data_IF_588355560509
#
_entry.id   IF_588355560509
#
_cell.length_a   1.000
_cell.length_b   1.000
_cell.length_c   1.000
_cell.angle_alpha   90.00
_cell.angle_beta   90.00
_cell.angle_gamma   90.00
#
_symmetry.space_group_name_H-M   'P 1'
#
loop_
_entity.id
_entity.type
_entity.pdbx_description
1 polymer ?
#
# COMPACT_ATOMS: atom_id res chain seq x y z
N UNK A 1 -28.30 1.03 6.28
CA UNK A 1 -28.37 -0.30 7.47
C UNK A 1 -27.87 -0.65 8.22
N UNK A 2 -27.67 -1.47 9.32
CA UNK A 2 -27.35 -1.45 10.74
C UNK A 2 -26.28 -1.88 10.67
N UNK A 3 -25.43 -2.59 11.62
CA UNK A 3 -24.20 -3.31 11.72
C UNK A 3 -23.68 -4.08 10.49
N UNK A 4 -24.14 -4.63 9.88
CA UNK A 4 -23.89 -5.58 8.45
C UNK A 4 -23.13 -3.82 7.26
N UNK A 5 -24.38 -3.20 7.25
CA UNK A 5 -23.60 -2.29 6.33
C UNK A 5 -22.35 -2.22 6.40
N UNK A 6 -21.87 -1.78 7.65
CA UNK A 6 -20.82 -0.98 8.57
C UNK A 6 -19.71 -2.26 8.24
N UNK A 7 -20.13 -3.57 8.00
CA UNK A 7 -18.89 -4.36 8.05
C UNK A 7 -18.35 -4.65 6.64
N UNK A 8 -19.79 -4.46 5.34
CA UNK A 8 -19.59 -4.69 4.31
C UNK A 8 -18.65 -3.28 3.64
N UNK A 9 -18.55 -2.48 4.66
CA UNK A 9 -17.75 -1.42 4.13
C UNK A 9 -16.24 -1.56 4.67
N UNK A 10 -16.27 -1.94 5.83
CA UNK A 10 -15.05 -2.04 6.46
C UNK A 10 -13.79 -3.54 5.50
N UNK A 11 -14.77 -4.16 5.22
CA UNK A 11 -14.28 -5.60 4.25
C UNK A 11 -14.20 -5.02 3.07
N UNK A 12 -14.33 -3.42 2.36
CA UNK A 12 -14.33 -2.91 1.01
C UNK A 12 -15.23 -4.18 0.08
N UNK A 13 -16.00 -4.49 0.35
CA UNK A 13 -17.31 -5.48 -0.49
C UNK A 13 -17.43 -4.66 -1.61
N UNK A 14 -17.47 -5.48 -2.61
CA UNK A 14 -18.08 -4.93 -4.06
C UNK A 14 -19.66 -4.62 -3.92
N UNK A 15 -20.35 -4.17 -4.19
CA UNK A 15 -22.09 -4.05 -4.28
C UNK A 15 -22.44 -4.50 -5.34
N UNK A 16 -23.74 -5.73 -5.35
CA UNK A 16 -24.20 -5.82 -6.10
C UNK A 16 -24.98 -5.64 -7.81
N UNK A 17 -25.30 -4.32 -7.23
CA UNK A 17 -25.99 -2.90 -7.88
C UNK A 17 -24.95 -1.56 -8.11
N UNK A 18 -23.52 -1.99 -8.43
CA UNK A 18 -22.90 -1.12 -8.22
C UNK A 18 -22.81 0.12 -9.03
N UNK A 19 -23.14 1.51 -8.82
CA UNK A 19 -22.65 2.73 -10.00
C UNK A 19 -21.50 2.20 -10.90
N UNK A 20 -21.78 2.76 -12.06
CA UNK A 20 -20.74 2.76 -13.33
C UNK A 20 -20.15 4.49 -13.23
N UNK A 21 -18.67 4.25 -13.37
CA UNK A 21 -18.59 5.70 -13.04
C UNK A 21 -17.69 5.63 -14.45
N UNK A 22 -17.45 6.74 -15.47
CA UNK A 22 -16.99 7.27 -15.86
C UNK A 22 -15.15 6.81 -16.17
N UNK A 23 -14.73 6.48 -16.80
CA UNK A 23 -13.39 5.89 -17.41
C UNK A 23 -12.19 6.89 -17.51
N UNK A 24 -12.72 7.99 -18.39
CA UNK A 24 -12.20 8.85 -18.91
C UNK A 24 -12.91 9.55 -19.25
N UNK A 25 -12.29 11.28 -19.09
CA UNK A 25 -12.84 12.27 -19.02
C UNK A 25 -12.79 12.14 -20.54
N UNK A 26 -14.06 13.11 -21.43
CA UNK A 26 -14.33 12.86 -22.64
C UNK A 26 -16.10 12.88 -22.85
N UNK A 27 -16.05 13.32 -24.65
CA UNK A 27 -17.21 12.81 -24.67
C UNK A 27 -17.92 11.79 -24.89
N UNK A 28 -19.34 11.59 -24.52
CA UNK A 28 -19.98 10.57 -24.63
C UNK A 28 -20.72 9.94 -25.80
N UNK A 29 -20.96 8.96 -26.63
CA UNK A 29 -21.15 8.52 -27.60
C UNK A 29 -21.89 6.89 -27.39
N UNK A 30 -22.76 6.76 -28.26
CA UNK A 30 -23.59 5.33 -28.15
C UNK A 30 -22.86 4.74 -29.53
N UNK A 31 -22.09 3.08 -29.50
CA UNK A 31 -21.71 2.62 -30.09
C UNK A 31 -22.82 1.44 -31.14
N UNK A 32 -22.94 0.42 -31.93
CA UNK A 32 -23.87 -0.91 -32.29
C UNK A 32 -23.89 -1.55 -30.91
N UNK A 33 -24.92 -1.58 -30.74
CA UNK A 33 -25.79 -2.16 -29.66
C UNK A 33 -25.43 -3.73 -29.58
N UNK A 34 -25.31 -4.52 -28.76
CA UNK A 34 -24.76 -6.30 -28.84
C UNK A 34 -25.74 -6.81 -28.14
N UNK A 35 -26.18 -8.28 -28.28
CA UNK A 35 -27.46 -9.13 -27.72
C UNK A 35 -27.24 -8.49 -25.35
N UNK A 36 -28.22 -8.10 -25.55
CA UNK A 36 -28.53 -7.72 -24.20
C UNK A 36 -27.42 -6.21 -23.94
N UNK A 37 -26.65 -5.82 -24.52
CA UNK A 37 -25.66 -4.41 -24.04
C UNK A 37 -25.95 -3.43 -24.78
N UNK A 38 -25.41 -2.06 -24.30
CA UNK A 38 -25.27 -0.81 -24.90
C UNK A 38 -23.73 -0.69 -24.76
N UNK A 39 -22.86 0.03 -25.55
CA UNK A 39 -21.95 -0.13 -25.88
C UNK A 39 -21.75 1.83 -25.69
N UNK A 40 -21.40 2.00 -24.63
CA UNK A 40 -20.66 3.39 -24.31
C UNK A 40 -19.36 3.94 -24.73
N UNK A 41 -19.18 4.86 -25.21
CA UNK A 41 -17.76 5.02 -25.78
C UNK A 41 -17.24 6.44 -24.82
N UNK A 42 -16.66 6.72 -24.76
CA UNK A 42 -15.98 7.94 -23.83
C UNK A 42 -14.82 8.12 -25.24
N UNK A 43 -14.50 9.39 -25.92
CA UNK A 43 -13.79 9.81 -26.54
C UNK A 43 -13.24 11.02 -26.06
N UNK A 44 -11.75 10.75 -25.68
CA UNK A 44 -10.61 12.21 -24.86
C UNK A 44 -10.99 12.91 -25.72
N UNK A 45 -10.75 14.27 -25.39
CA UNK A 45 -9.89 15.81 -26.44
C UNK A 45 -8.74 14.86 -27.07
N UNK A 46 -7.63 14.04 -26.73
CA UNK A 46 -7.06 13.59 -27.84
C UNK A 46 -7.45 12.98 -28.50
N UNK A 47 -8.46 12.52 -28.48
CA UNK A 47 -9.19 11.84 -29.71
C UNK A 47 -9.01 10.19 -29.26
N UNK A 48 -8.48 9.60 -28.28
CA UNK A 48 -8.41 8.44 -27.80
C UNK A 48 -9.81 7.80 -27.48
N UNK A 49 -10.53 6.73 -27.53
CA UNK A 49 -11.41 6.21 -27.17
C UNK A 49 -11.64 5.03 -26.22
N UNK A 50 -12.05 5.27 -25.57
CA UNK A 50 -12.66 4.01 -24.11
C UNK A 50 -14.11 3.65 -24.77
N UNK A 51 -14.31 2.40 -24.56
CA UNK A 51 -15.50 1.50 -24.78
C UNK A 51 -15.26 0.60 -23.56
N UNK A 52 -16.69 0.93 -23.27
CA UNK A 52 -17.47 0.01 -22.29
C UNK A 52 -18.60 -0.42 -22.60
N UNK A 53 -19.04 -1.87 -22.22
CA UNK A 53 -20.15 -2.41 -22.41
C UNK A 53 -21.41 -2.10 -21.54
N UNK A 54 -22.25 -1.85 -21.21
CA UNK A 54 -23.33 -1.33 -20.12
C UNK A 54 -24.35 -2.42 -20.84
N UNK A 55 -24.70 -3.28 -19.09
CA UNK A 55 -26.22 -3.76 -19.80
C UNK A 55 -27.28 -2.77 -20.04
N UNK A 56 -28.20 -3.35 -20.66
CA UNK A 56 -29.53 -2.46 -21.21
C UNK A 56 -30.20 -2.16 -19.96
N UNK A 57 -30.78 -2.78 -19.22
CA UNK A 57 -31.45 -2.88 -18.22
C UNK A 57 -30.84 -1.49 -17.09
N UNK A 58 -29.63 -1.21 -17.67
CA UNK A 58 -29.14 -0.50 -16.05
C UNK A 58 -29.81 1.27 -16.67
N UNK A 59 -30.38 2.28 -15.88
CA UNK A 59 -30.16 3.61 -16.36
C UNK A 59 -29.29 4.17 -16.22
N UNK A 60 -29.05 5.10 -17.93
CA UNK A 60 -27.62 5.84 -18.14
C UNK A 60 -28.41 7.20 -17.50
N UNK A 61 -27.44 7.82 -16.44
CA UNK A 61 -27.69 9.43 -16.26
C UNK A 61 -27.24 10.54 -17.06
N UNK A 62 -26.59 9.66 -18.50
CA UNK A 62 -25.75 10.90 -19.52
C UNK A 62 -26.07 10.70 -20.10
N UNK A 63 -26.31 12.12 -21.57
CA UNK A 63 -26.68 11.79 -23.20
C UNK A 63 -25.45 11.78 -24.18
N UNK A 64 -25.93 11.18 -25.21
CA UNK A 64 -25.28 11.46 -26.55
C UNK A 64 -24.72 12.84 -26.75
N UNK A 65 -23.06 13.16 -26.77
CA UNK A 65 -22.73 14.52 -26.73
C UNK A 65 -22.38 15.25 -25.67
N UNK A 66 -22.93 14.59 -24.36
CA UNK A 66 -22.39 15.10 -23.12
C UNK A 66 -20.91 14.99 -23.07
N UNK A 67 -20.25 16.12 -22.37
CA UNK A 67 -19.04 15.94 -21.52
C UNK A 67 -19.04 14.97 -19.99
N UNK A 68 -17.91 13.96 -20.02
CA UNK A 68 -17.93 13.87 -18.39
C UNK A 68 -16.87 13.76 -18.05
N UNK A 69 -16.76 13.87 -16.92
CA UNK A 69 -15.34 14.01 -16.00
C UNK A 69 -14.99 12.97 -15.25
N UNK A 70 -13.35 12.16 -15.53
CA UNK A 70 -13.56 10.95 -14.73
C UNK A 70 -13.63 10.58 -13.21
N UNK A 71 -14.18 9.46 -13.38
CA UNK A 71 -15.23 9.40 -11.79
C UNK A 71 -16.50 9.95 -12.01
N UNK A 72 -16.77 10.39 -12.96
CA UNK A 72 -18.35 10.63 -12.78
C UNK A 72 -19.26 9.94 -12.88
N UNK A 73 -20.89 10.08 -12.63
CA UNK A 73 -21.54 8.65 -12.35
C UNK A 73 -22.16 8.66 -13.66
N UNK A 74 -21.90 7.30 -14.77
CA UNK A 74 -22.95 7.19 -15.67
C UNK A 74 -23.84 6.24 -15.26
N UNK A 75 -24.28 5.41 -14.35
CA UNK A 75 -25.35 4.90 -14.60
C UNK A 75 -25.51 4.71 -13.00
N UNK A 76 -26.73 4.78 -12.19
CA UNK A 76 -27.27 5.24 -10.95
C UNK A 76 -26.45 3.29 -10.38
N UNK A 77 -26.47 3.29 -9.23
CA UNK A 77 -26.27 2.28 -8.19
C UNK A 77 -25.77 2.74 -6.88
N UNK A 78 -25.18 1.28 -5.93
CA UNK A 78 -24.26 1.68 -5.32
C UNK A 78 -22.74 2.26 -5.59
N UNK A 79 -22.24 3.24 -4.74
CA UNK A 79 -21.14 3.46 -5.31
C UNK A 79 -20.01 2.16 -5.18
N UNK A 80 -18.98 1.55 -5.80
CA UNK A 80 -17.90 0.78 -5.61
C UNK A 80 -16.85 1.34 -5.18
N UNK A 81 -16.22 0.87 -3.86
CA UNK A 81 -15.03 1.75 -2.92
C UNK A 81 -13.66 1.76 -3.89
N UNK A 82 -13.39 0.58 -4.70
CA UNK A 82 -12.67 0.33 -5.68
C UNK A 82 -12.12 0.99 -6.72
N UNK A 83 -13.61 1.19 -7.05
CA UNK A 83 -13.49 1.87 -8.66
C UNK A 83 -13.46 3.72 -8.25
N UNK A 84 -13.98 4.30 -6.68
CA UNK A 84 -13.59 5.69 -6.38
C UNK A 84 -11.94 6.31 -5.99
N UNK A 85 -11.13 4.96 -5.57
CA UNK A 85 -9.96 4.66 -5.34
C UNK A 85 -9.04 4.90 -6.52
N UNK A 86 -10.03 4.33 -7.65
CA UNK A 86 -9.01 4.43 -8.67
C UNK A 86 -8.96 5.23 -9.65
N UNK A 87 -10.23 6.02 -9.76
CA UNK A 87 -10.75 7.05 -10.37
C UNK A 87 -10.76 8.00 -10.02
N UNK A 88 -11.21 8.08 -8.61
CA UNK A 88 -11.24 9.75 -7.86
C UNK A 88 -10.25 9.88 -6.92
N UNK A 89 -9.26 8.73 -6.70
CA UNK A 89 -7.77 8.91 -5.63
C UNK A 89 -8.78 8.75 -4.17
N UNK A 90 -7.46 8.60 -2.85
CA UNK A 90 -7.20 8.15 -2.07
C UNK A 90 -8.28 9.43 -0.91
N UNK A 91 -8.07 10.42 -1.17
CA UNK A 91 -9.01 11.29 -0.69
C UNK A 91 -10.12 10.99 -0.85
N UNK A 92 -11.53 10.77 -2.16
CA UNK A 92 -12.45 11.05 -2.24
C UNK A 92 -13.36 9.29 -1.50
N UNK A 93 -12.06 8.31 -1.58
CA UNK A 93 -12.39 6.98 -1.09
C UNK A 93 -12.72 7.75 0.52
N UNK A 94 -12.11 8.23 1.29
CA UNK A 94 -11.50 8.12 2.28
C UNK A 94 -13.00 9.46 3.02
N UNK A 95 -13.45 10.26 2.22
CA UNK A 95 -14.64 11.23 2.33
C UNK A 95 -15.54 10.23 2.50
N UNK A 96 -15.57 9.46 1.42
CA UNK A 96 -16.91 8.53 0.73
C UNK A 96 -17.32 7.26 2.21
N UNK A 97 -16.12 6.49 2.92
CA UNK A 97 -16.33 5.83 3.78
C UNK A 97 -16.57 6.17 5.03
N UNK A 98 -15.78 7.24 5.46
CA UNK A 98 -16.15 8.15 6.72
C UNK A 98 -17.55 8.63 7.16
N UNK A 99 -18.17 9.24 5.77
CA UNK A 99 -19.48 9.68 5.54
C UNK A 99 -20.24 8.43 5.38
N UNK A 100 -20.76 7.50 4.74
CA UNK A 100 -21.34 6.32 5.25
C UNK A 100 -21.06 5.40 6.01
N UNK A 101 -20.04 5.59 6.69
CA UNK A 101 -19.74 4.57 7.81
C UNK A 101 -20.32 5.66 9.02
N UNK A 102 -19.90 7.09 9.04
CA UNK A 102 -20.42 7.81 10.14
C UNK A 102 -22.22 7.99 10.01
N UNK A 103 -22.80 8.10 9.17
CA UNK A 103 -24.04 8.00 8.81
C UNK A 103 -24.73 7.17 9.36
N UNK A 104 -24.55 5.35 9.19
CA UNK A 104 -24.96 4.54 10.15
C UNK A 104 -24.56 4.64 11.51
N UNK A 105 -23.88 5.10 12.31
CA UNK A 105 -23.66 5.25 13.06
C UNK A 105 -24.42 6.34 14.01
N UNK A 106 -24.39 7.49 13.20
CA UNK A 106 -25.57 8.71 13.53
C UNK A 106 -27.10 8.18 13.40
N UNK A 107 -27.47 7.45 12.61
CA UNK A 107 -28.90 6.80 12.55
C UNK A 107 -29.34 5.67 13.93
N UNK A 108 -28.25 5.20 14.90
CA UNK A 108 -28.36 4.12 15.45
C UNK A 108 -28.15 5.41 16.94
N UNK A 109 -27.81 6.81 16.70
CA UNK A 109 -27.47 7.54 17.61
C UNK A 109 -26.38 7.59 18.44
N UNK A 110 -25.35 6.90 17.81
CA UNK A 110 -24.18 6.53 18.61
C UNK A 110 -23.19 7.59 18.09
N UNK A 111 -22.24 8.36 19.02
CA UNK A 111 -21.45 9.44 18.35
C UNK A 111 -20.31 8.93 18.37
N UNK A 112 -19.72 8.79 17.11
CA UNK A 112 -18.11 8.38 16.82
C UNK A 112 -17.36 9.19 16.04
N UNK A 113 -15.61 9.41 16.82
CA UNK A 113 -15.12 10.65 16.47
C UNK A 113 -14.44 10.26 14.57
N UNK A 114 -14.57 10.97 13.59
CA UNK A 114 -14.24 10.68 12.67
C UNK A 114 -12.57 9.92 11.80
N UNK A 115 -11.81 10.58 13.31
CA UNK A 115 -10.82 10.13 13.36
C UNK A 115 -10.39 8.64 13.66
N UNK A 116 -11.26 8.14 14.58
CA UNK A 116 -11.32 6.37 14.42
C UNK A 116 -11.13 5.66 13.39
N UNK A 117 -12.76 6.29 12.45
CA UNK A 117 -12.70 6.06 11.41
C UNK A 117 -11.42 6.03 10.23
N UNK A 118 -10.68 7.24 9.95
CA UNK A 118 -9.70 7.74 9.26
C UNK A 118 -8.63 6.74 9.54
N UNK A 119 -8.41 6.35 10.81
CA UNK A 119 -7.15 5.48 11.15
C UNK A 119 -7.65 3.83 10.65
N UNK A 120 -8.69 3.20 10.68
CA UNK A 120 -9.44 2.34 10.16
C UNK A 120 -8.92 2.25 8.30
N UNK A 121 -9.51 3.37 7.95
CA UNK A 121 -9.00 3.12 6.39
C UNK A 121 -7.45 3.44 6.16
N UNK A 122 -6.95 3.97 6.83
CA UNK A 122 -5.60 4.44 6.51
C UNK A 122 -4.70 2.68 6.66
N UNK A 123 -5.07 1.82 7.83
CA UNK A 123 -4.83 0.28 7.74
C UNK A 123 -5.72 0.07 6.08
N UNK A 124 -6.78 -0.16 6.02
CA UNK A 124 -7.01 -0.77 4.38
C UNK A 124 -6.88 0.08 3.29
N UNK A 125 -6.03 0.98 3.56
CA UNK A 125 -4.69 1.70 1.96
C UNK A 125 -3.25 1.57 2.21
N UNK A 126 -3.09 0.31 3.39
CA UNK A 126 -1.59 -0.04 3.61
C UNK A 126 -0.75 -0.44 2.74
N UNK A 127 -1.50 -1.29 1.76
CA UNK A 127 -0.67 -1.85 0.43
C UNK A 127 -0.79 -0.70 -0.75
N UNK A 128 0.20 -0.75 -1.87
CA UNK A 128 0.48 -0.32 -2.42
C UNK A 128 0.79 -1.67 -3.73
N UNK A 129 0.43 -1.06 -4.70
CA UNK A 129 0.98 -2.63 -5.73
C UNK A 129 1.62 -1.26 -6.86
N UNK A 130 2.90 -2.03 -7.41
CA UNK A 130 3.36 -1.37 -8.51
C UNK A 130 3.35 -1.70 -10.24
N UNK A 131 2.56 -0.49 -10.83
CA UNK A 131 2.43 -0.69 -12.08
C UNK A 131 3.74 -0.74 -13.18
N UNK A 132 4.72 0.19 -13.09
CA UNK A 132 5.96 0.52 -13.46
C UNK A 132 6.92 0.13 -12.43
N UNK A 133 7.94 -0.51 -12.80
CA UNK A 133 9.31 -0.65 -12.22
C UNK A 133 10.47 0.30 -11.94
N UNK A 134 10.08 1.44 -12.90
CA UNK A 134 11.41 2.85 -13.06
C UNK A 134 13.08 1.86 -12.94
N UNK A 135 13.69 1.92 -12.90
CA UNK A 135 15.06 1.55 -12.42
C UNK A 135 15.44 1.27 -11.07
N UNK A 136 13.76 0.94 -9.94
CA UNK A 136 13.91 0.49 -8.60
C UNK A 136 14.63 -1.31 -8.88
N UNK A 137 14.82 -1.91 -7.64
CA UNK A 137 14.03 -3.39 -7.87
C UNK A 137 13.08 -3.68 -7.34
N UNK A 138 12.19 -3.25 -7.62
CA UNK A 138 10.50 -3.84 -7.48
C UNK A 138 10.15 -4.23 -9.38
N UNK A 139 9.48 -5.32 -9.14
CA UNK A 139 8.89 -5.74 -9.94
C UNK A 139 7.43 -5.11 -10.13
N UNK A 140 6.85 -5.34 -11.30
CA UNK A 140 5.68 -5.26 -11.96
C UNK A 140 4.53 -6.31 -11.08
N UNK A 141 3.78 -5.67 -10.89
CA UNK A 141 2.50 -6.62 -9.83
C UNK A 141 2.88 -6.50 -8.74
N UNK A 142 4.01 -6.70 -8.34
CA UNK A 142 4.67 -6.51 -7.06
C UNK A 142 3.59 -5.76 -5.80
N UNK A 143 2.74 -6.10 -4.41
CA UNK A 143 2.28 -5.32 -3.49
C UNK A 143 2.93 -5.43 -2.53
N UNK A 144 3.36 -4.37 -1.64
CA UNK A 144 4.15 -4.03 -0.80
C UNK A 144 3.44 -3.14 0.24
N UNK A 145 4.36 -2.90 1.11
CA UNK A 145 3.62 -1.67 2.01
C UNK A 145 4.04 -0.38 1.96
N UNK A 146 3.02 0.70 1.80
CA UNK A 146 3.24 2.12 1.04
C UNK A 146 4.27 2.74 1.71
N UNK A 147 4.52 2.57 2.91
CA UNK A 147 5.60 3.31 3.61
C UNK A 147 7.35 2.63 2.85
N UNK A 148 7.03 1.13 2.77
CA UNK A 148 8.60 0.63 2.04
C UNK A 148 8.80 1.09 0.55
N UNK A 149 7.47 1.04 -0.05
CA UNK A 149 7.56 1.06 -1.55
C UNK A 149 8.04 3.00 -1.47
N UNK A 150 7.69 3.58 -0.56
CA UNK A 150 7.84 5.32 -0.46
C UNK A 150 9.26 5.21 -0.47
N UNK A 151 9.86 4.27 0.71
CA UNK A 151 11.25 4.13 1.26
C UNK A 151 12.18 4.27 -0.18
N UNK A 152 11.81 3.16 -0.86
CA UNK A 152 12.68 2.40 -2.16
C UNK A 152 12.57 3.63 -2.74
N UNK A 153 11.35 4.31 -3.41
CA UNK A 153 11.35 5.28 -4.33
C UNK A 153 12.57 6.59 -4.11
N UNK A 154 12.30 6.96 -2.73
CA UNK A 154 12.87 8.03 -2.29
C UNK A 154 14.56 7.62 -2.46
N UNK A 155 14.99 6.78 -1.96
CA UNK A 155 16.31 6.28 -2.35
C UNK A 155 16.60 6.30 -3.73
N UNK A 156 16.25 5.67 -4.41
CA UNK A 156 15.90 5.50 -6.10
C UNK A 156 16.15 7.07 -6.53
N UNK A 157 15.31 8.11 -6.39
CA UNK A 157 15.52 9.77 -6.97
C UNK A 157 16.43 9.80 -6.02
N UNK A 158 17.04 10.10 -5.29
CA UNK A 158 18.43 10.34 -4.97
C UNK A 158 19.44 9.99 -5.12
N UNK A 159 19.44 8.94 -6.05
CA UNK A 159 20.68 8.58 -7.01
C UNK A 159 20.69 8.75 -7.95
N UNK A 160 19.19 9.37 -8.54
CA UNK A 160 19.27 10.37 -9.78
C UNK A 160 18.30 9.30 -10.89
N UNK A 161 17.63 7.83 -10.01
CA UNK A 161 17.30 7.16 -11.02
C UNK A 161 15.80 7.22 -10.90
N UNK A 162 14.71 6.39 -12.33
CA UNK A 162 13.72 6.82 -12.30
C UNK A 162 12.86 5.83 -11.41
N UNK A 163 12.30 7.06 -10.39
CA UNK A 163 11.14 5.84 -9.21
C UNK A 163 10.32 5.02 -10.30
N UNK A 164 9.59 3.96 -9.38
CA UNK A 164 8.85 3.17 -9.47
C UNK A 164 7.28 4.13 -9.43
N UNK A 165 6.05 3.39 -10.31
CA UNK A 165 5.21 3.77 -10.46
C UNK A 165 3.99 2.99 -9.60
N UNK A 166 3.32 3.58 -8.69
CA UNK A 166 2.88 3.30 -7.37
C UNK A 166 1.31 3.29 -7.49
N UNK A 167 0.70 2.34 -7.16
CA UNK A 167 -1.13 2.45 -7.02
C UNK A 167 -1.34 1.94 -5.66
N UNK A 168 -2.53 2.90 -5.27
CA UNK A 168 -2.63 2.22 -4.16
C UNK A 168 -4.09 1.47 -3.68
N UNK A 169 -3.68 0.23 -2.94
CA UNK A 169 -4.34 -0.94 -3.11
C UNK A 169 -5.55 -0.77 -1.93
N UNK A 170 -6.55 -1.24 -2.34
CA UNK A 170 -7.62 -1.19 -1.11
C UNK A 170 -8.16 -2.34 -0.64
N UNK A 171 -7.95 -2.59 1.11
CA UNK A 171 -8.06 -4.17 0.89
C UNK A 171 -9.33 -3.99 2.25
N UNK A 172 -10.01 -4.93 2.53
CA UNK A 172 -10.71 -5.09 3.66
C UNK A 172 -10.10 -5.38 4.83
N UNK A 173 -10.40 -5.04 6.28
CA UNK A 173 -9.98 -4.92 7.44
C UNK A 173 -9.23 -6.56 7.93
N UNK A 174 -9.99 -7.19 6.94
CA UNK A 174 -9.74 -8.98 7.27
C UNK A 174 -8.65 -8.98 6.44
N UNK A 175 -8.22 -9.00 5.31
CA UNK A 175 -7.59 -9.10 4.62
C UNK A 175 -6.35 -8.36 4.58
N UNK A 176 -6.24 -7.07 4.86
CA UNK A 176 -5.01 -6.07 5.92
C UNK A 176 -4.58 -6.54 7.13
N UNK A 177 -5.43 -7.36 7.79
CA UNK A 177 -4.49 -7.84 8.63
C UNK A 177 -3.53 -8.94 8.68
N UNK A 178 -4.12 -9.91 7.67
CA UNK A 178 -3.36 -10.81 7.08
C UNK A 178 -2.27 -10.64 6.53
N UNK A 179 -1.88 -9.14 5.77
CA UNK A 179 -1.11 -8.79 5.01
C UNK A 179 -0.52 -8.15 5.93
N UNK A 180 -0.06 -8.57 7.24
CA UNK A 180 0.95 -7.51 7.96
C UNK A 180 2.49 -8.22 7.85
N UNK A 181 3.73 -7.52 7.83
CA UNK A 181 4.60 -7.70 7.52
C UNK A 181 5.38 -8.86 8.99
N UNK A 182 4.47 -9.08 10.02
CA UNK A 182 5.22 -9.66 11.20
C UNK A 182 4.28 -10.83 10.66
N UNK A 183 4.62 -11.97 10.75
CA UNK A 183 4.35 -13.81 10.20
C UNK A 183 4.16 -13.94 11.59
N UNK A 184 4.45 -13.25 12.73
CA UNK A 184 4.04 -13.57 14.07
C UNK A 184 2.53 -13.18 14.65
N UNK A 185 2.34 -11.76 14.39
CA UNK A 185 1.37 -11.16 14.05
C UNK A 185 0.40 -11.79 13.57
N UNK A 186 0.70 -12.18 12.47
CA UNK A 186 -0.59 -12.54 11.26
C UNK A 186 -1.31 -14.17 11.74
N UNK A 187 -0.26 -14.94 11.70
CA UNK A 187 -0.25 -16.04 12.43
C UNK A 187 -1.27 -15.84 13.69
N UNK A 188 -1.03 -15.08 14.85
CA UNK A 188 -1.98 -14.91 15.85
C UNK A 188 -3.43 -14.46 15.44
N UNK A 189 -3.94 -14.37 14.12
CA UNK A 189 -4.81 -13.47 14.08
C UNK A 189 -6.25 -14.20 12.98
N UNK A 190 -5.64 -15.11 12.51
CA UNK A 190 -6.15 -16.56 11.39
C UNK A 190 -5.21 -16.94 10.82
N UNK A 191 -5.50 -17.97 9.99
CA UNK A 191 -4.83 -19.07 8.89
C UNK A 191 -3.23 -19.40 9.30
N UNK A 192 -3.34 -19.79 10.77
CA UNK A 192 -1.98 -20.19 11.32
C UNK A 192 -0.99 -21.16 10.70
N UNK A 193 -1.43 -22.10 10.41
CA UNK A 193 -0.66 -23.29 9.43
C UNK A 193 -0.28 -22.57 7.76
N UNK A 194 -1.06 -21.97 7.31
CA UNK A 194 -0.68 -21.21 6.06
C UNK A 194 0.54 -20.15 6.48
N UNK A 195 0.15 -19.11 7.04
CA UNK A 195 1.16 -18.10 7.86
C UNK A 195 2.58 -18.86 8.35
N UNK A 196 2.47 -20.34 8.82
CA UNK A 196 3.98 -20.39 9.55
C UNK A 196 4.46 -21.33 8.23
N UNK A 197 3.52 -21.78 7.53
CA UNK A 197 4.55 -22.84 6.42
C UNK A 197 5.36 -21.18 4.91
N UNK A 198 4.41 -20.85 5.01
CA UNK A 198 4.96 -19.62 3.31
C UNK A 198 6.13 -18.59 4.73
N UNK A 199 6.28 -18.58 5.70
CA UNK A 199 6.85 -18.04 6.49
C UNK A 199 8.47 -18.72 6.72
N UNK A 200 8.58 -20.46 6.89
CA UNK A 200 8.87 -21.51 7.12
C UNK A 200 9.60 -21.59 5.42
N UNK A 201 9.32 -21.50 4.35
CA UNK A 201 9.65 -21.81 3.02
C UNK A 201 10.21 -21.07 2.81
N UNK A 202 10.06 -19.21 3.14
CA UNK A 202 10.53 -18.14 2.42
C UNK A 202 12.03 -17.79 3.68
N UNK A 203 12.32 -18.54 4.76
CA UNK A 203 12.77 -18.35 5.78
C UNK A 203 13.23 -16.55 6.41
N UNK A 204 11.46 -16.44 6.44
CA UNK A 204 11.21 -14.71 6.80
C UNK A 204 11.77 -14.45 8.34
N UNK A 205 12.19 -13.08 8.72
CA UNK A 205 12.16 -13.01 10.32
C UNK A 205 11.55 -11.39 10.36
N UNK A 206 11.06 -11.64 11.27
CA UNK A 206 10.16 -10.82 12.33
C UNK A 206 10.99 -9.92 13.21
N UNK A 207 10.95 -8.38 12.91
CA UNK A 207 11.27 -7.17 13.41
C UNK A 207 11.32 -6.99 14.61
N UNK A 208 9.38 -7.43 15.35
CA UNK A 208 9.44 -7.30 15.94
C UNK A 208 9.07 -6.06 16.40
N UNK A 209 8.68 -5.16 15.24
CA UNK A 209 8.22 -3.40 15.17
C UNK A 209 6.69 -3.39 15.95
N UNK A 210 5.93 -4.26 15.63
CA UNK A 210 4.07 -4.44 15.94
C UNK A 210 3.75 -4.19 17.67
N UNK A 211 2.68 -4.36 18.13
CA UNK A 211 2.42 -4.69 19.43
C UNK A 211 1.75 -5.89 19.33
N UNK A 212 1.52 -6.70 18.78
CA UNK A 212 1.36 -8.15 18.77
C UNK A 212 2.41 -9.08 19.21
N UNK A 213 3.17 -8.59 18.06
CA UNK A 213 4.66 -9.96 18.56
C UNK A 213 5.02 -9.57 19.75
N UNK A 214 5.18 -8.16 20.10
CA UNK A 214 5.81 -7.99 21.62
C UNK A 214 4.98 -8.44 22.52
N UNK A 215 3.75 -8.79 22.61
CA UNK A 215 2.98 -9.01 23.34
C UNK A 215 3.48 -10.41 23.40
N UNK A 216 3.74 -11.13 22.30
CA UNK A 216 3.63 -12.66 22.28
C UNK A 216 4.95 -13.20 22.73
N UNK A 217 5.69 -12.78 22.74
CA UNK A 217 7.56 -12.73 22.73
C UNK A 217 7.50 -12.43 24.44
N UNK A 218 6.71 -11.86 24.75
CA UNK A 218 7.10 -11.21 26.18
C UNK A 218 8.23 -10.14 26.35
N UNK A 219 8.06 -9.46 25.51
CA UNK A 219 8.91 -8.40 25.72
C UNK A 219 7.82 -6.74 25.74
N UNK A 220 8.79 -5.49 26.04
CA UNK A 220 7.86 -4.54 25.93
C UNK A 220 7.21 -3.76 24.84
N UNK A 221 6.02 -3.95 24.60
CA UNK A 221 5.52 -3.19 23.47
C UNK A 221 5.80 -1.55 22.87
N UNK A 222 6.38 -1.43 21.86
CA UNK A 222 6.32 -0.27 21.35
C UNK A 222 5.42 0.90 21.03
N UNK A 223 4.93 0.88 22.15
CA UNK A 223 3.48 2.41 22.42
C UNK A 223 3.65 2.58 24.01
N UNK A 224 3.20 3.71 24.46
CA UNK A 224 3.35 4.42 26.00
C UNK A 224 4.40 4.61 26.15
N UNK A 225 4.32 3.62 27.50
CA UNK A 225 6.29 3.71 28.36
C UNK A 225 6.83 2.86 27.82
N UNK A 226 6.53 1.82 26.66
CA UNK A 226 7.97 1.24 25.61
C UNK A 226 8.33 1.65 24.70
N UNK A 227 7.45 3.00 23.84
CA UNK A 227 8.05 3.43 23.09
C UNK A 227 9.82 4.33 23.32
N UNK A 228 9.95 4.30 24.35
CA UNK A 228 11.23 4.97 24.61
C UNK A 228 12.24 4.37 24.50
N UNK A 229 12.05 3.15 25.01
CA UNK A 229 13.25 1.98 25.04
C UNK A 229 12.95 1.05 23.38
N UNK A 230 11.87 1.14 22.55
CA UNK A 230 12.34 0.64 20.96
C UNK A 230 12.79 2.13 20.21
N UNK A 231 12.59 3.14 20.64
CA UNK A 231 12.92 4.27 19.76
C UNK A 231 14.46 4.22 20.30
N UNK A 232 15.01 3.90 21.39
CA UNK A 232 16.66 4.35 21.65
C UNK A 232 17.25 3.25 20.73
N UNK A 233 16.61 2.09 20.61
CA UNK A 233 17.07 0.49 20.69
C UNK A 233 16.76 0.77 18.88
N UNK A 234 16.42 1.21 18.40
CA UNK A 234 16.17 1.67 17.08
C UNK A 234 17.17 2.32 16.38
N UNK A 235 17.44 3.21 17.06
CA UNK A 235 18.39 4.56 17.26
C UNK A 235 19.93 3.65 17.06
N UNK A 236 19.93 3.04 17.85
CA UNK A 236 21.72 2.38 18.37
C UNK A 236 21.62 1.01 16.62
N UNK A 237 20.56 0.66 16.43
CA UNK A 237 20.26 -0.34 14.84
C UNK A 237 21.36 0.68 13.81
N UNK A 238 20.58 1.42 13.56
CA UNK A 238 20.36 2.34 12.22
C UNK A 238 21.76 2.67 12.74
N UNK A 239 22.50 3.48 14.23
CA UNK A 239 23.82 3.90 14.06
C UNK A 239 25.28 3.29 13.66
N UNK A 240 24.21 1.61 13.84
CA UNK A 240 25.47 0.55 14.07
C UNK A 240 25.51 0.12 12.31
N UNK A 241 24.29 0.21 11.59
CA UNK A 241 24.12 -0.01 10.05
C UNK A 241 24.98 1.08 9.34
N UNK A 242 24.78 2.49 9.75
CA UNK A 242 25.23 3.48 8.90
C UNK A 242 27.39 3.48 9.52
N UNK A 243 27.49 2.89 10.52
CA UNK A 243 28.86 2.75 10.51
C UNK A 243 29.83 1.84 9.54
N UNK A 244 28.99 0.30 9.82
CA UNK A 244 29.20 -0.60 9.10
C UNK A 244 29.01 -0.66 7.19
N UNK A 245 28.46 0.39 7.13
CA UNK A 245 28.52 1.09 5.21
C UNK A 245 29.75 2.27 5.04
N UNK A 246 30.13 2.83 6.37
CA UNK A 246 31.41 3.52 6.29
C UNK A 246 32.17 2.35 6.32
N UNK A 247 32.47 1.60 7.43
CA UNK A 247 33.67 0.74 7.49
C UNK A 247 34.30 -0.31 6.05
N UNK A 248 33.29 -0.27 5.44
CA UNK A 248 33.62 -0.65 3.93
C UNK A 248 34.43 -0.54 2.95
N UNK A 249 34.55 1.04 3.18
CA UNK A 249 35.61 1.94 2.27
C UNK A 249 36.73 2.16 3.11
N UNK A 250 38.04 1.46 3.69
CA UNK A 250 39.08 1.80 4.04
C UNK A 250 39.84 0.70 4.66
N UNK A 251 41.19 0.52 4.22
CA UNK A 251 42.42 -0.69 4.28
C UNK A 251 42.39 -1.84 3.99
N UNK A 252 43.15 -2.17 2.69
CA UNK A 252 44.09 -3.16 2.42
C UNK A 252 44.95 -3.34 3.70
N UNK A 253 45.04 -4.16 4.56
CA UNK A 253 46.03 -4.59 5.59
C UNK A 253 47.62 -4.53 5.17
N UNK A 254 48.56 -2.99 5.40
CA UNK A 254 49.81 -3.19 5.02
C UNK A 254 50.56 -4.18 5.27
N UNK A 255 51.06 -5.17 4.10
CA UNK A 255 52.43 -6.28 4.62
C UNK A 255 53.35 -5.23 4.32
N UNK A 256 54.38 -5.64 5.86
CA UNK A 256 55.47 -5.28 6.27
C UNK A 256 56.12 -5.69 5.08
N UNK A 257 56.76 -5.27 4.38
CA UNK A 257 57.85 -5.64 3.82
C UNK A 257 59.14 -5.76 4.95
N UNK A 258 59.99 -6.27 5.04
CA UNK A 258 60.89 -6.83 5.92
C UNK A 258 62.40 -5.90 4.80
N UNK A 259 62.97 -4.87 5.02
CA UNK A 259 64.05 -4.69 4.33
C UNK A 259 65.26 -5.40 4.81
N UNK A 260 65.71 -6.30 4.13
CA UNK A 260 67.40 -6.78 4.78
C UNK A 260 68.29 -5.48 5.12
N UNK A 261 68.90 -5.44 6.03
CA UNK A 261 70.05 -4.78 6.34
C UNK A 261 71.47 -5.54 6.72
N UNK A 262 72.00 -5.60 5.76
CA UNK A 262 73.66 -6.16 5.88
C UNK A 262 74.50 -5.72 7.02
N UNK A 263 75.49 -6.66 7.33
CA UNK A 263 76.33 -6.79 8.78
C UNK A 263 76.99 -5.56 8.15
N UNK A 264 78.20 -4.81 9.10
CA UNK A 264 79.42 -4.83 9.50
C UNK A 264 79.68 -4.85 10.88
N UNK A 265 80.64 -5.57 11.19
CA UNK A 265 80.99 -5.30 12.76
C UNK A 265 82.13 -4.63 13.72
N UNK A 266 82.20 -4.50 14.58
CA UNK A 266 83.46 -4.31 15.45
C UNK A 266 83.46 -2.66 16.19
N UNK A 267 84.14 -3.32 17.71
CA UNK A 267 84.42 -3.74 18.53
C UNK A 267 85.16 -3.11 19.78
N UNK A 268 84.82 -3.91 20.90
CA UNK A 268 85.59 -3.79 22.33
C UNK A 268 85.79 -2.89 22.83
N UNK A 269 85.97 -3.23 24.29
CA UNK A 269 85.80 -2.25 25.74
C UNK A 269 84.94 -3.02 26.70
#
# INVERSE_FOLDING_TARGET
GGLPRVADLFEARKPKDQAILAEKTGTVSFGKETKGKRRLIITSDDGEKYEELIPKWRQLNVFEGETVEQGEVIADGEPNPHDILRLQGVEALANYLVREIQDVYRLQGVKINDKHIEVIIRQMLRKTEVQEAGETALLRGEQLDRSRALDINDRAKHDGKKAARLQPVLLGITKASLATESFISAASFQETTRVLTEAAVRGLKDDLRGLKENVIVGRLIPAGTGFAAHASRRRKTEGVERRSFMDVGGGLPDIEESSVGEESESAAG
#
